data_IF_775894209748
#
_entry.id   IF_775894209748
#
_cell.length_a   1.000
_cell.length_b   1.000
_cell.length_c   1.000
_cell.angle_alpha   90.00
_cell.angle_beta   90.00
_cell.angle_gamma   90.00
#
_symmetry.space_group_name_H-M   'P 1'
#
loop_
_entity.id
_entity.type
_entity.pdbx_description
1 polymer ?
#
# COMPACT_ATOMS: atom_id res chain seq x y z
N UNK A 1 -12.70 -20.29 40.70
CA UNK A 1 -11.50 -20.55 40.11
C UNK A 1 -11.85 -18.77 39.48
N UNK A 2 -10.76 -17.85 40.59
CA UNK A 2 -10.98 -16.37 39.74
C UNK A 2 -9.58 -16.07 39.05
N UNK A 3 -10.23 -16.04 37.82
CA UNK A 3 -8.94 -15.67 37.12
C UNK A 3 -8.14 -14.76 37.66
N UNK A 4 -6.84 -14.68 37.72
CA UNK A 4 -6.01 -13.20 38.27
C UNK A 4 -6.39 -12.55 37.46
N UNK A 5 -5.91 -10.91 37.18
CA UNK A 5 -6.26 -9.80 36.20
C UNK A 5 -4.78 -10.15 35.15
N UNK A 6 -5.29 -10.14 33.77
CA UNK A 6 -4.00 -10.18 33.40
C UNK A 6 -3.33 -8.91 33.60
N UNK A 7 -2.21 -8.83 34.32
CA UNK A 7 -1.71 -7.71 34.44
C UNK A 7 -0.09 -7.19 33.69
N UNK A 8 -0.43 -7.23 32.09
CA UNK A 8 0.54 -6.93 31.23
C UNK A 8 -0.08 -5.62 30.98
N UNK A 9 1.10 -4.65 31.09
CA UNK A 9 0.72 -2.89 30.50
C UNK A 9 0.00 -2.94 29.52
N UNK A 10 -1.28 -2.84 29.70
CA UNK A 10 -1.70 -1.71 28.61
C UNK A 10 -0.92 -0.55 27.87
N UNK A 11 -0.33 -1.60 26.83
CA UNK A 11 0.04 -0.20 26.11
C UNK A 11 -0.91 0.23 25.16
N UNK A 12 -1.39 1.53 25.56
CA UNK A 12 -2.51 1.89 24.44
C UNK A 12 -1.83 2.96 23.60
N UNK A 13 -2.64 3.17 22.74
CA UNK A 13 -2.34 4.27 21.65
C UNK A 13 -2.85 5.47 22.30
N UNK A 14 -3.37 6.14 23.06
CA UNK A 14 -4.19 6.97 23.44
C UNK A 14 -3.43 8.37 23.77
N UNK A 15 -2.03 8.44 23.93
CA UNK A 15 -0.90 9.27 24.28
C UNK A 15 -1.31 9.40 22.31
N UNK A 16 -0.91 9.17 21.62
CA UNK A 16 -0.68 9.28 20.25
C UNK A 16 -2.21 9.78 19.69
N UNK A 17 -3.18 9.24 19.74
CA UNK A 17 -4.96 9.52 19.43
C UNK A 17 -4.84 10.98 20.26
N UNK A 18 -4.88 11.55 20.95
CA UNK A 18 -4.63 12.73 21.80
C UNK A 18 -3.57 13.84 20.65
N UNK A 19 -2.95 13.60 20.29
CA UNK A 19 -1.67 14.41 19.60
C UNK A 19 -2.37 14.89 18.31
N UNK A 20 -2.82 13.93 17.82
CA UNK A 20 -3.86 13.29 16.09
C UNK A 20 -4.63 14.20 15.99
N UNK A 21 -5.63 14.08 17.11
CA UNK A 21 -6.75 14.13 17.31
C UNK A 21 -7.34 15.24 17.80
N UNK A 22 -6.37 16.47 18.34
CA UNK A 22 -7.06 17.52 19.20
C UNK A 22 -7.58 18.64 18.08
N UNK A 23 -8.42 18.24 17.18
CA UNK A 23 -9.32 19.43 16.79
C UNK A 23 -8.37 19.54 15.20
N UNK A 24 -8.84 20.70 14.73
CA UNK A 24 -8.58 20.79 12.83
C UNK A 24 -7.48 21.33 12.87
N UNK A 25 -7.56 22.90 13.68
CA UNK A 25 -6.23 23.41 14.18
C UNK A 25 -5.39 22.74 15.04
N UNK A 26 -5.12 22.10 16.03
CA UNK A 26 -4.72 21.92 17.15
C UNK A 26 -4.25 20.33 17.12
N UNK A 27 -4.28 19.40 16.09
CA UNK A 27 -3.45 18.10 15.39
C UNK A 27 -2.28 18.17 15.22
N UNK A 28 -1.49 17.56 15.92
CA UNK A 28 -0.01 16.92 15.93
C UNK A 28 0.75 16.19 14.81
N UNK A 29 1.40 16.41 13.89
CA UNK A 29 1.82 14.96 13.54
C UNK A 29 2.61 14.29 14.45
N UNK A 30 2.99 13.17 14.16
CA UNK A 30 3.55 12.23 14.97
C UNK A 30 4.83 11.92 14.48
N UNK A 31 5.98 11.84 15.25
CA UNK A 31 7.41 11.31 15.14
C UNK A 31 7.37 9.90 13.73
N UNK A 32 7.80 10.14 12.98
CA UNK A 32 8.51 8.57 12.92
C UNK A 32 8.24 7.49 13.76
N UNK A 33 9.10 7.95 14.68
CA UNK A 33 9.32 6.71 16.02
C UNK A 33 7.73 6.78 16.51
N UNK A 34 7.55 7.58 16.71
CA UNK A 34 5.93 7.22 17.31
C UNK A 34 4.73 6.93 16.38
N UNK A 35 4.86 7.13 15.40
CA UNK A 35 4.08 6.52 14.38
C UNK A 35 4.52 4.99 13.83
N UNK A 36 5.72 4.63 14.05
CA UNK A 36 6.00 3.40 13.96
C UNK A 36 5.35 2.25 15.22
N UNK A 37 5.76 2.77 16.40
CA UNK A 37 4.85 2.23 17.73
C UNK A 37 3.75 2.24 17.50
N UNK A 38 3.14 3.42 17.32
CA UNK A 38 1.61 3.37 17.23
C UNK A 38 1.09 2.17 16.03
N UNK A 39 1.46 2.00 14.99
CA UNK A 39 1.13 1.00 13.70
C UNK A 39 1.88 -0.31 14.21
N UNK A 40 2.56 -0.66 15.19
CA UNK A 40 3.40 -1.69 15.70
C UNK A 40 2.07 -2.00 16.08
N UNK A 41 1.84 -1.57 17.07
CA UNK A 41 0.63 -1.49 17.87
C UNK A 41 -0.60 -2.27 17.67
N UNK A 42 -1.18 -1.24 16.52
CA UNK A 42 -2.61 -1.75 15.68
C UNK A 42 -2.19 -3.17 14.85
N UNK A 43 -1.19 -3.28 14.87
CA UNK A 43 -0.78 -4.86 13.43
C UNK A 43 -0.66 -5.51 14.42
N UNK A 44 -0.30 -5.85 15.51
CA UNK A 44 -0.04 -6.74 16.36
C UNK A 44 -1.28 -7.08 17.41
N UNK A 45 -2.48 -5.95 16.77
CA UNK A 45 -3.37 -6.48 18.01
C UNK A 45 -3.59 -6.09 19.39
N UNK A 46 -2.74 -5.25 19.82
CA UNK A 46 -2.23 -5.13 20.99
C UNK A 46 -2.90 -4.17 21.93
N UNK A 47 -3.81 -3.22 21.17
CA UNK A 47 -4.84 -1.74 21.22
C UNK A 47 -6.81 -2.82 20.72
N UNK A 48 -7.29 -2.02 21.68
CA UNK A 48 -8.70 -2.47 21.79
C UNK A 48 -9.34 -1.38 20.31
N UNK A 49 -10.67 -2.43 19.56
CA UNK A 49 -11.26 -1.95 18.63
C UNK A 49 -11.70 -0.46 18.38
N UNK A 50 -12.13 0.00 20.33
CA UNK A 50 -12.27 1.61 19.80
C UNK A 50 -11.10 2.70 19.91
N UNK A 51 -9.83 2.34 20.17
CA UNK A 51 -8.98 2.76 19.71
C UNK A 51 -8.10 3.03 18.64
N UNK A 52 -8.34 1.87 17.43
CA UNK A 52 -8.35 1.67 16.12
C UNK A 52 -9.53 2.14 15.34
N UNK A 53 -10.71 2.29 15.84
CA UNK A 53 -11.47 3.24 15.40
C UNK A 53 -11.31 4.79 15.77
N UNK A 54 -10.66 5.20 16.63
CA UNK A 54 -10.21 6.66 17.11
C UNK A 54 -9.14 6.78 16.28
N UNK A 55 -8.03 6.06 16.04
CA UNK A 55 -7.08 6.26 15.51
C UNK A 55 -7.39 6.74 13.70
N UNK A 56 -8.09 5.58 13.39
CA UNK A 56 -8.56 5.78 11.80
C UNK A 56 -9.05 7.13 11.56
N UNK A 57 -10.36 7.58 12.83
CA UNK A 57 -11.30 8.41 12.38
C UNK A 57 -10.34 9.86 12.28
N UNK A 58 -9.18 9.86 13.51
CA UNK A 58 -8.33 11.04 13.89
C UNK A 58 -7.55 11.44 12.62
N UNK A 59 -6.96 10.32 12.08
CA UNK A 59 -5.69 10.44 11.04
C UNK A 59 -6.66 10.62 9.61
N UNK A 60 -7.88 10.40 9.50
CA UNK A 60 -8.57 10.66 8.21
C UNK A 60 -9.02 12.19 8.47
N UNK A 61 -9.04 12.75 9.10
CA UNK A 61 -9.50 14.17 9.96
C UNK A 61 -8.12 14.84 9.38
N UNK A 62 -7.15 14.66 9.92
CA UNK A 62 -5.57 15.43 9.95
C UNK A 62 -4.70 14.96 8.97
N UNK A 63 -5.25 13.85 8.31
CA UNK A 63 -4.32 13.48 6.99
C UNK A 63 -3.21 13.15 7.32
N UNK A 64 -2.34 12.11 6.60
CA UNK A 64 -1.21 11.54 7.08
C UNK A 64 0.79 12.47 6.64
N UNK A 65 1.30 12.51 7.81
CA UNK A 65 2.44 13.12 6.58
C UNK A 65 3.20 12.21 6.15
N UNK A 66 4.04 11.74 5.70
CA UNK A 66 5.62 11.68 4.88
C UNK A 66 6.35 10.86 5.82
N UNK A 67 6.63 11.64 7.15
CA UNK A 67 7.11 11.29 8.20
C UNK A 67 6.27 10.02 9.18
N UNK A 68 5.17 10.24 8.80
CA UNK A 68 3.93 9.83 9.63
C UNK A 68 4.38 7.83 8.60
N UNK A 69 3.68 7.99 7.39
CA UNK A 69 4.00 7.42 6.29
C UNK A 69 5.36 6.45 6.82
N UNK A 70 6.47 7.23 6.49
CA UNK A 70 7.45 6.13 7.11
C UNK A 70 7.48 5.32 8.34
N UNK A 71 7.13 6.11 9.11
CA UNK A 71 6.92 4.67 10.68
C UNK A 71 5.43 3.80 10.39
N UNK A 72 4.78 4.18 9.70
CA UNK A 72 4.25 3.25 9.47
C UNK A 72 4.32 1.94 8.23
N UNK A 73 5.40 2.17 7.60
CA UNK A 73 5.73 1.33 6.97
C UNK A 73 6.57 0.41 7.52
N UNK A 74 7.80 1.22 8.30
CA UNK A 74 8.63 0.51 9.19
C UNK A 74 8.05 -0.32 10.10
N UNK A 75 6.87 -0.03 10.49
CA UNK A 75 5.96 -0.89 11.58
C UNK A 75 5.67 -1.95 10.88
N UNK A 76 4.84 -1.68 9.76
CA UNK A 76 4.59 -2.97 8.59
C UNK A 76 5.85 -2.89 8.13
N UNK A 77 6.95 -3.29 7.26
CA UNK A 77 7.62 -4.01 7.00
C UNK A 77 8.14 -5.08 8.04
N UNK A 78 8.46 -4.50 9.23
CA UNK A 78 9.03 -5.62 10.29
C UNK A 78 7.84 -6.70 10.90
N UNK A 79 6.66 -6.59 10.25
CA UNK A 79 6.02 -7.64 10.48
C UNK A 79 5.33 -7.96 9.04
N UNK A 80 5.62 -8.17 7.69
CA UNK A 80 5.50 -8.51 6.80
C UNK A 80 6.31 -10.23 6.69
N UNK A 81 5.57 -11.32 6.49
CA UNK A 81 6.12 -12.32 5.82
C UNK A 81 6.11 -11.94 4.55
N UNK A 82 7.93 -11.61 4.00
CA UNK A 82 8.49 -11.08 3.12
C UNK A 82 9.04 -12.09 2.28
N UNK A 83 8.23 -12.73 0.59
CA UNK A 83 8.88 -13.26 0.08
C UNK A 83 10.38 -13.30 -0.18
N UNK A 84 11.53 -14.09 -0.91
CA UNK A 84 12.79 -13.71 -0.91
C UNK A 84 12.78 -12.70 -2.02
N UNK A 85 13.23 -11.77 -2.36
CA UNK A 85 13.57 -11.27 -3.87
C UNK A 85 14.83 -12.76 -4.42
N UNK A 86 14.64 -12.94 -5.51
CA UNK A 86 15.50 -13.34 -6.83
C UNK A 86 16.79 -12.16 -7.12
N UNK A 87 17.65 -12.85 -8.02
CA UNK A 87 18.64 -12.20 -8.24
C UNK A 87 18.70 -10.74 -9.18
N UNK A 88 17.06 -11.00 -9.57
CA UNK A 88 16.72 -9.57 -10.15
C UNK A 88 15.46 -8.89 -9.28
N UNK A 89 15.16 -7.63 -9.44
CA UNK A 89 14.50 -6.66 -8.80
C UNK A 89 12.87 -7.69 -9.28
N UNK A 90 12.60 -7.76 -8.42
CA UNK A 90 10.95 -7.81 -8.29
C UNK A 90 9.77 -6.73 -8.60
N UNK A 91 9.11 -6.40 -9.65
CA UNK A 91 8.33 -5.19 -9.83
C UNK A 91 6.85 -5.69 -9.35
N UNK A 92 6.52 -4.79 -8.17
CA UNK A 92 5.49 -5.18 -7.41
C UNK A 92 4.66 -3.74 -7.75
N UNK A 93 3.23 -4.41 -8.23
CA UNK A 93 1.90 -3.67 -8.49
C UNK A 93 1.07 -4.18 -7.73
N UNK A 94 1.07 -2.56 -6.68
CA UNK A 94 -0.21 -2.93 -5.15
C UNK A 94 -1.63 -2.87 -5.93
N UNK A 95 -2.79 -3.48 -5.94
CA UNK A 95 -3.99 -3.47 -6.68
C UNK A 95 -4.76 -3.81 -5.19
N UNK A 96 -5.52 -2.21 -4.72
CA UNK A 96 -6.50 -2.41 -3.52
C UNK A 96 -7.64 -1.42 -4.14
N UNK A 97 -7.65 -0.82 -4.95
CA UNK A 97 -9.25 -0.17 -5.24
C UNK A 97 -9.74 -0.87 -5.86
N UNK A 98 -9.17 -1.93 -7.04
CA UNK A 98 -10.33 -2.25 -7.89
C UNK A 98 -11.07 -1.42 -8.73
N UNK A 99 -11.72 -2.24 -10.16
CA UNK A 99 -12.64 -1.25 -11.30
C UNK A 99 -14.06 -0.98 -10.86
N UNK A 100 -14.86 0.20 -11.29
CA UNK A 100 -16.25 0.22 -11.24
C UNK A 100 -16.36 0.57 -12.28
N UNK A 101 -15.84 1.35 -13.39
CA UNK A 101 -16.01 1.96 -14.45
C UNK A 101 -15.19 1.55 -15.65
N UNK A 102 -14.18 1.42 -15.13
CA UNK A 102 -13.31 1.35 -16.61
C UNK A 102 -13.05 -0.41 -16.12
N UNK A 103 -12.11 -0.40 -17.27
CA UNK A 103 -11.45 -2.48 -17.17
C UNK A 103 -10.46 -2.77 -16.15
N UNK A 104 -10.18 -3.25 -15.27
CA UNK A 104 -8.88 -3.45 -14.01
C UNK A 104 -7.90 -4.10 -14.83
N UNK A 105 -7.17 -3.11 -15.60
CA UNK A 105 -5.52 -4.12 -15.97
C UNK A 105 -4.48 -4.44 -15.29
N UNK A 106 -4.84 -3.72 -14.32
CA UNK A 106 -2.97 -4.28 -12.96
C UNK A 106 -3.10 -6.32 -13.21
N UNK A 107 -3.66 -7.17 -13.31
CA UNK A 107 -3.39 -8.07 -13.96
C UNK A 107 -2.77 -8.18 -15.32
N UNK A 108 -3.26 -7.42 -16.25
CA UNK A 108 -2.56 -7.52 -17.63
C UNK A 108 -1.61 -7.24 -18.05
N UNK A 109 -1.13 -6.13 -16.79
CA UNK A 109 -0.09 -5.57 -16.91
C UNK A 109 1.16 -6.38 -16.09
N UNK A 110 0.60 -7.12 -15.35
CA UNK A 110 1.35 -7.79 -14.81
C UNK A 110 1.82 -9.14 -15.49
N UNK A 111 1.04 -9.77 -15.79
CA UNK A 111 1.42 -10.92 -16.98
C UNK A 111 1.91 -10.63 -18.32
N UNK A 112 1.17 -9.26 -18.76
CA UNK A 112 2.78 -8.72 -19.92
C UNK A 112 4.06 -8.23 -19.35
N UNK A 113 4.30 -7.83 -18.19
CA UNK A 113 5.96 -7.53 -17.83
C UNK A 113 6.17 -9.13 -17.26
N UNK A 114 5.67 -10.02 -16.83
CA UNK A 114 6.26 -11.64 -16.66
C UNK A 114 6.60 -12.34 -18.02
N UNK A 115 5.54 -11.94 -19.25
CA UNK A 115 6.07 -12.22 -20.35
C UNK A 115 7.15 -11.67 -20.43
N UNK A 116 7.29 -10.55 -20.44
CA UNK A 116 8.84 -9.46 -20.89
C UNK A 116 9.60 -10.31 -19.84
N UNK A 117 10.17 -10.99 -18.72
CA UNK A 117 10.91 -11.93 -18.33
C UNK A 117 11.18 -10.63 -17.01
N UNK A 118 10.15 -10.17 -16.69
CA UNK A 118 9.93 -9.75 -15.16
C UNK A 118 10.12 -10.82 -13.83
N UNK A 119 10.14 -10.35 -12.94
CA UNK A 119 9.40 -11.32 -11.91
C UNK A 119 8.20 -9.81 -11.35
N UNK A 120 6.96 -10.23 -11.02
CA UNK A 120 6.12 -9.57 -11.11
C UNK A 120 5.15 -10.43 -10.09
N UNK A 121 5.01 -8.94 -9.15
CA UNK A 121 3.97 -9.64 -7.55
C UNK A 121 3.31 -8.43 -7.62
N UNK A 122 2.13 -8.88 -8.09
CA UNK A 122 0.36 -8.20 -7.29
C UNK A 122 0.20 -8.36 -5.78
N UNK A 123 -0.17 -7.55 -5.29
CA UNK A 123 -0.87 -8.05 -4.06
C UNK A 123 -1.89 -7.20 -3.69
N UNK A 124 -2.99 -7.65 -3.13
CA UNK A 124 -4.13 -6.80 -2.66
C UNK A 124 -4.83 -7.64 -1.76
N UNK A 125 -5.94 -7.02 -1.19
CA UNK A 125 -7.34 -7.67 -0.92
C UNK A 125 -8.30 -6.58 -0.83
N UNK A 126 -9.43 -7.44 -1.38
CA UNK A 126 -10.79 -6.83 -1.41
C UNK A 126 -11.13 -5.73 -0.44
N UNK A 127 -11.14 -4.15 -0.81
CA UNK A 127 -11.44 -3.13 0.52
C UNK A 127 -12.89 -2.45 0.71
N UNK A 128 -13.25 -3.40 -0.81
CA UNK A 128 -14.79 -2.52 -0.81
C UNK A 128 -15.80 -3.88 -1.88
N UNK A 129 -17.07 -3.96 -1.70
CA UNK A 129 -17.44 -4.80 -2.18
C UNK A 129 -18.17 -4.91 -3.72
N UNK A 130 -18.03 -3.53 -4.07
CA UNK A 130 -19.03 -3.00 -5.48
C UNK A 130 -17.68 -2.90 -6.44
N UNK A 131 -16.90 -3.48 -6.51
CA UNK A 131 -15.42 -3.27 -7.27
C UNK A 131 -15.03 -4.69 -7.79
N UNK A 132 -14.33 -4.82 -9.06
CA UNK A 132 -13.91 -5.61 -9.45
C UNK A 132 -12.43 -5.62 -8.85
N UNK A 133 -12.15 -6.56 -8.69
CA UNK A 133 -10.97 -6.94 -7.57
C UNK A 133 -9.78 -7.62 -8.66
N UNK A 134 -8.56 -7.49 -8.55
CA UNK A 134 -7.55 -7.96 -9.35
C UNK A 134 -7.55 -9.50 -9.04
N UNK A 135 -7.80 -10.18 -7.23
CA UNK A 135 -8.04 -11.51 -7.43
C UNK A 135 -8.94 -12.01 -7.90
N UNK A 136 -10.17 -11.11 -8.40
CA UNK A 136 -11.67 -11.81 -8.93
C UNK A 136 -10.77 -11.88 -10.77
N UNK A 137 -10.29 -11.07 -11.37
CA UNK A 137 -9.98 -11.16 -12.50
C UNK A 137 -8.57 -12.19 -12.59
N UNK A 138 -7.62 -12.61 -11.82
CA UNK A 138 -7.04 -13.78 -11.72
C UNK A 138 -7.62 -14.89 -11.23
N UNK A 139 -8.63 -15.02 -10.72
CA UNK A 139 -9.33 -16.01 -10.80
C UNK A 139 -10.15 -16.49 -11.73
N UNK A 140 -10.51 -15.65 -12.57
CA UNK A 140 -11.43 -15.75 -13.91
C UNK A 140 -10.18 -16.28 -15.35
N UNK A 141 -8.80 -15.82 -15.10
CA UNK A 141 -7.98 -16.11 -15.34
C UNK A 141 -6.90 -17.86 -15.45
N UNK A 142 -8.14 -18.58 -14.04
CA UNK A 142 -7.26 -19.53 -13.73
C UNK A 142 -6.34 -19.76 -13.33
N UNK A 143 -5.84 -18.24 -12.98
CA UNK A 143 -4.03 -17.69 -11.79
C UNK A 143 -4.80 -18.36 -10.39
N UNK A 144 -4.94 -18.79 -9.52
CA UNK A 144 -5.05 -19.00 -8.22
C UNK A 144 -4.09 -17.99 -7.49
N UNK A 145 -4.33 -17.20 -6.39
CA UNK A 145 -3.62 -16.84 -5.24
C UNK A 145 -2.99 -17.18 -4.48
N UNK A 146 -1.71 -16.86 -4.52
CA UNK A 146 -1.06 -17.73 -3.47
C UNK A 146 -1.19 -17.91 -2.25
N UNK A 147 -1.62 -19.02 -1.83
CA UNK A 147 -1.92 -19.88 -0.56
C UNK A 147 -1.05 -19.10 0.72
N UNK A 148 0.02 -19.24 0.34
CA UNK A 148 1.23 -18.70 1.14
C UNK A 148 2.61 -18.08 0.37
N UNK A 149 2.92 -17.31 1.87
CA UNK A 149 4.73 -16.64 0.79
C UNK A 149 5.27 -17.06 0.30
N UNK A 150 5.56 -17.09 -1.29
CA UNK A 150 6.55 -17.48 -2.35
C UNK A 150 6.92 -16.83 -3.49
N UNK A 151 8.30 -16.98 -3.51
CA UNK A 151 8.72 -16.33 -4.06
C UNK A 151 8.60 -15.77 -5.55
N UNK A 152 8.69 -14.24 -6.43
CA UNK A 152 8.69 -13.87 -7.09
C UNK A 152 9.29 -14.22 -8.24
N UNK A 153 8.79 -15.91 -9.17
CA UNK A 153 9.91 -16.23 -10.35
C UNK A 153 10.36 -15.26 -11.36
N UNK A 154 11.30 -14.96 -12.10
CA UNK A 154 11.51 -14.11 -13.72
C UNK A 154 10.55 -14.74 -14.64
N UNK A 155 10.00 -13.96 -15.39
CA UNK A 155 8.50 -14.23 -16.42
C UNK A 155 7.22 -15.12 -15.76
N UNK A 156 7.13 -14.77 -14.05
CA UNK A 156 5.99 -15.31 -13.44
C UNK A 156 5.47 -13.96 -13.01
N UNK A 157 3.85 -14.16 -12.75
CA UNK A 157 3.56 -13.13 -12.05
C UNK A 157 2.32 -13.68 -11.00
N UNK A 158 2.94 -13.31 -10.23
CA UNK A 158 2.11 -13.95 -8.67
C UNK A 158 1.22 -13.42 -8.22
N UNK A 159 0.16 -13.19 -7.82
CA UNK A 159 -0.96 -12.63 -6.57
C UNK A 159 -0.98 -12.85 -5.32
N UNK A 160 -0.56 -12.39 -4.15
CA UNK A 160 -0.11 -12.28 -3.22
C UNK A 160 -1.58 -11.57 -2.13
N UNK A 161 -2.11 -12.10 -1.83
CA UNK A 161 -3.11 -11.59 -0.96
C UNK A 161 -2.68 -11.38 0.58
N UNK A 162 -3.17 -9.86 1.04
CA UNK A 162 -2.92 -8.98 2.61
C UNK A 162 -2.17 -10.00 3.74
N UNK A 163 -3.69 -11.11 3.35
CA UNK A 163 -3.62 -11.43 4.89
C UNK A 163 -2.47 -12.74 4.99
N UNK A 164 -2.38 -13.67 3.44
CA UNK A 164 -0.75 -14.32 3.48
C UNK A 164 0.59 -13.48 3.79
N UNK A 165 0.50 -12.17 4.06
CA UNK A 165 1.58 -11.51 4.23
C UNK A 165 1.24 -10.69 5.65
N UNK A 166 0.31 -10.25 6.01
CA UNK A 166 0.98 -9.52 7.41
C UNK A 166 -1.25 -9.59 7.38
N UNK A 167 -1.39 -10.54 8.25
CA UNK A 167 -3.19 -10.42 8.89
C UNK A 167 -3.88 -9.00 9.60
N UNK A 168 -2.57 -8.36 10.49
CA UNK A 168 -3.12 -7.37 10.73
C UNK A 168 -2.86 -5.88 10.22
N UNK A 169 -2.76 -6.29 9.22
CA UNK A 169 -2.66 -5.64 8.19
C UNK A 169 -4.09 -5.36 7.48
N UNK A 170 -4.67 -6.95 7.34
CA UNK A 170 -5.76 -6.84 6.36
C UNK A 170 -6.69 -6.48 7.24
N UNK A 171 -6.82 -6.52 8.92
CA UNK A 171 -7.65 -6.61 9.72
C UNK A 171 -7.84 -4.71 9.87
N UNK A 172 -6.59 -4.17 9.84
CA UNK A 172 -6.73 -2.46 9.47
C UNK A 172 -7.18 -2.17 8.11
N UNK A 173 -6.92 -2.82 7.16
CA UNK A 173 -8.05 -2.31 5.96
C UNK A 173 -9.45 -2.08 6.26
N UNK A 174 -9.96 -3.91 6.72
CA UNK A 174 -11.38 -4.39 7.36
C UNK A 174 -11.81 -3.24 8.00
N UNK A 175 -11.20 -2.48 8.38
CA UNK A 175 -11.70 -1.40 9.41
C UNK A 175 -12.74 -0.46 8.43
N UNK A 176 -12.54 -0.19 7.51
CA UNK A 176 -13.56 0.29 6.62
C UNK A 176 -14.92 0.23 6.21
N UNK A 177 -15.23 -1.68 6.82
CA UNK A 177 -15.97 -2.08 6.40
C UNK A 177 -17.41 -1.68 7.56
N UNK A 178 -16.74 -1.22 8.49
CA UNK A 178 -17.64 -1.05 9.91
C UNK A 178 -17.20 0.67 10.07
N UNK A 179 -16.23 1.57 9.67
CA UNK A 179 -15.95 2.46 9.66
C UNK A 179 -17.00 3.41 8.18
N UNK A 180 -16.77 2.69 7.49
CA UNK A 180 -17.15 3.32 6.47
C UNK A 180 -16.23 4.11 5.58
N UNK A 181 -14.97 4.32 6.37
CA UNK A 181 -13.81 5.66 5.76
C UNK A 181 -13.06 5.16 5.59
N UNK A 182 -11.94 5.24 4.77
CA UNK A 182 -10.26 4.89 4.20
C UNK A 182 -9.42 4.91 5.51
N UNK A 183 -8.77 4.77 5.91
CA UNK A 183 -7.79 4.98 7.02
C UNK A 183 -6.27 4.98 6.15
N UNK A 184 -5.49 5.28 7.28
CA UNK A 184 -3.52 5.19 6.44
C UNK A 184 -3.55 4.02 5.92
N UNK A 185 -4.01 2.91 6.45
CA UNK A 185 -3.24 1.26 5.24
C UNK A 185 -4.13 1.52 4.22
N UNK A 186 -5.16 2.09 3.86
CA UNK A 186 -5.15 2.15 2.08
C UNK A 186 -4.30 3.38 1.23
N UNK A 187 -3.30 4.11 1.59
CA UNK A 187 -2.17 4.78 1.49
C UNK A 187 -0.94 4.06 1.41
N UNK A 188 -0.35 2.91 2.97
CA UNK A 188 0.48 2.75 2.80
C UNK A 188 0.50 1.47 2.06
N UNK A 189 -0.41 0.67 1.72
CA UNK A 189 0.02 -0.39 1.11
C UNK A 189 0.30 -0.57 -0.37
N UNK A 190 -0.19 1.04 -0.75
CA UNK A 190 0.63 1.54 -1.97
C UNK A 190 2.01 2.12 -1.89
N UNK A 191 2.56 2.21 -1.05
CA UNK A 191 4.13 2.57 -0.51
C UNK A 191 4.84 1.34 -0.78
N UNK A 192 4.17 0.05 0.05
CA UNK A 192 4.87 -0.47 0.93
C UNK A 192 6.07 -1.96 -0.17
N UNK A 193 7.17 -1.81 0.11
CA UNK A 193 8.16 -3.44 -0.40
C UNK A 193 7.36 -4.70 0.46
N UNK A 194 6.61 -5.46 -0.31
CA UNK A 194 6.45 -6.64 0.29
C UNK A 194 7.36 -7.68 0.54
N UNK A 195 8.70 -7.06 -0.99
CA UNK A 195 9.48 -8.53 -0.74
C UNK A 195 10.99 -8.16 0.16
N UNK A 196 11.92 -9.49 0.51
CA UNK A 196 12.82 -9.28 0.90
C UNK A 196 14.25 -9.14 -0.01
N UNK A 197 14.29 -7.73 -0.11
CA UNK A 197 15.55 -7.50 -1.27
C UNK A 197 14.81 -6.34 -2.23
N UNK A 198 15.72 -6.41 -3.48
CA UNK A 198 15.25 -5.56 -4.53
C UNK A 198 13.92 -5.87 -4.81
N UNK A 199 12.94 -4.20 -5.09
CA UNK A 199 11.87 -4.04 -5.60
C UNK A 199 11.93 -2.73 -6.48
N UNK A 200 10.91 -3.14 -7.57
CA UNK A 200 10.28 -1.76 -8.34
C UNK A 200 8.80 -1.32 -7.26
N UNK A 201 8.76 -0.43 -6.89
CA UNK A 201 7.37 -0.44 -6.68
C UNK A 201 6.48 0.33 -7.59
N UNK A 202 4.99 0.18 -8.30
CA UNK A 202 4.92 1.15 -9.23
C UNK A 202 3.25 1.79 -8.18
N UNK A 203 3.75 3.08 -7.78
CA UNK A 203 3.11 3.62 -6.65
C UNK A 203 1.58 4.36 -7.94
N UNK A 204 0.93 4.40 -7.62
CA UNK A 204 -0.76 5.33 -7.91
C UNK A 204 -1.07 5.84 -7.14
N UNK A 205 -1.53 7.33 -7.82
CA UNK A 205 -2.53 8.45 -7.22
C UNK A 205 -3.61 8.64 -8.36
N UNK A 206 -4.67 8.64 -7.57
CA UNK A 206 -5.63 9.32 -8.21
C UNK A 206 -5.70 11.14 -8.39
N UNK A 207 -5.48 12.27 -7.69
CA UNK A 207 -5.38 13.30 -7.25
C UNK A 207 -3.85 13.59 -6.88
N UNK A 208 -3.75 14.84 -7.71
CA UNK A 208 -2.21 15.09 -8.16
C UNK A 208 -1.50 15.60 -6.64
N UNK A 209 -2.17 15.79 -5.30
CA UNK A 209 -1.62 16.49 -4.21
C UNK A 209 -1.40 15.45 -3.39
N UNK A 210 -1.81 14.08 -3.63
CA UNK A 210 -0.80 12.77 -3.48
C UNK A 210 0.50 12.66 -3.74
N UNK A 211 0.62 13.04 -5.09
CA UNK A 211 1.96 12.66 -5.71
C UNK A 211 3.28 13.20 -4.85
N UNK A 212 3.23 14.66 -4.47
CA UNK A 212 3.75 15.04 -3.52
C UNK A 212 4.24 14.10 -2.28
N UNK A 213 3.46 14.05 -1.35
CA UNK A 213 3.53 13.14 -0.21
C UNK A 213 3.89 11.81 -0.32
N UNK A 214 3.17 11.11 -1.45
CA UNK A 214 4.11 9.64 -1.89
C UNK A 214 5.45 9.45 -2.33
N UNK A 215 6.03 10.51 -3.30
CA UNK A 215 6.89 10.68 -3.55
C UNK A 215 8.19 11.24 -2.68
N UNK A 216 7.63 11.93 -1.77
CA UNK A 216 8.40 12.53 -0.11
C UNK A 216 8.57 10.86 0.75
N UNK A 217 7.66 10.56 0.57
CA UNK A 217 7.49 8.71 1.39
C UNK A 217 8.27 8.09 0.75
N UNK A 218 8.60 7.93 -0.47
CA UNK A 218 9.20 6.97 -1.10
C UNK A 218 10.96 7.54 -1.18
N UNK A 219 11.43 9.12 -0.91
CA UNK A 219 12.80 9.38 -0.69
C UNK A 219 13.19 8.94 0.57
N UNK A 220 11.84 9.22 1.63
CA UNK A 220 12.25 9.05 3.48
C UNK A 220 12.64 7.40 3.49
N UNK A 221 11.78 6.39 2.47
CA UNK A 221 12.17 5.12 2.72
C UNK A 221 13.24 4.42 2.02
N UNK A 222 14.07 4.95 1.34
CA UNK A 222 14.92 5.10 0.15
C UNK A 222 14.67 3.94 -0.91
N UNK A 223 13.11 3.83 -0.97
CA UNK A 223 12.32 3.02 -1.76
C UNK A 223 12.77 3.01 -3.63
N UNK A 224 12.81 2.12 -4.20
CA UNK A 224 12.87 2.22 -5.35
C UNK A 224 11.22 2.22 -6.45
N UNK A 225 10.78 3.21 -6.97
CA UNK A 225 9.66 3.20 -6.72
C UNK A 225 9.20 3.91 -9.00
N UNK A 226 8.15 3.70 -9.34
CA UNK A 226 7.45 4.49 -10.34
C UNK A 226 6.36 5.03 -9.55
N UNK A 227 6.40 5.85 -9.91
CA UNK A 227 5.10 6.96 -9.35
C UNK A 227 4.03 7.85 -10.89
N UNK A 228 2.83 6.73 -10.60
CA UNK A 228 1.94 7.58 -12.17
C UNK A 228 0.75 8.10 -11.68
N UNK A 229 -0.02 9.18 -12.54
CA UNK A 229 -1.47 9.03 -12.20
C UNK A 229 -2.25 7.70 -12.45
N UNK A 230 -2.56 6.89 -11.81
CA UNK A 230 -3.60 5.34 -11.81
C UNK A 230 -5.26 5.41 -12.45
N UNK A 231 -5.32 4.61 -13.32
CA UNK A 231 -6.73 4.58 -13.51
C UNK A 231 -7.55 4.02 -12.00
N UNK A 232 -8.71 5.09 -11.84
CA UNK A 232 -9.21 4.36 -10.71
C UNK A 232 -8.36 3.76 -9.52
N UNK A 233 -7.38 4.44 -9.11
CA UNK A 233 -6.63 4.10 -8.43
C UNK A 233 -5.36 2.96 -8.10
N UNK A 234 -5.72 2.37 -9.40
CA UNK A 234 -4.87 1.22 -9.60
C UNK A 234 -3.53 1.68 -10.52
N UNK A 235 -2.62 1.08 -10.57
CA UNK A 235 -1.20 1.04 -10.70
C UNK A 235 -1.29 0.95 -12.98
N UNK A 236 -2.12 1.41 -13.38
CA UNK A 236 -2.13 1.42 -14.69
C UNK A 236 -2.16 2.98 -15.51
N UNK A 237 -1.64 3.66 -16.11
CA UNK A 237 -1.72 4.96 -16.89
C UNK A 237 -3.08 4.35 -17.74
N UNK A 238 -3.92 5.38 -17.46
CA UNK A 238 -5.04 5.81 -18.41
C UNK A 238 -4.49 6.18 -19.72
N UNK A 239 -5.39 4.87 -20.86
CA UNK A 239 -4.95 5.00 -22.55
C UNK A 239 -5.25 6.29 -23.06
N UNK A 240 -5.91 7.06 -22.25
CA UNK A 240 -6.19 8.34 -23.54
C UNK A 240 -5.69 9.33 -22.87
N UNK A 241 -4.40 9.47 -22.21
CA UNK A 241 -3.35 10.38 -21.44
C UNK A 241 -2.08 9.50 -22.06
N UNK A 242 -0.79 10.60 -22.40
CA UNK A 242 0.36 10.22 -21.70
C UNK A 242 0.56 10.54 -20.46
N UNK A 243 0.75 9.00 -19.74
CA UNK A 243 1.02 9.33 -18.59
C UNK A 243 2.23 9.71 -17.72
N UNK A 244 2.25 11.11 -17.12
CA UNK A 244 3.58 11.46 -16.61
C UNK A 244 4.24 10.49 -15.79
N UNK A 245 5.50 9.82 -15.81
CA UNK A 245 5.99 8.95 -14.79
C UNK A 245 7.02 9.54 -14.66
N UNK A 246 6.95 9.57 -12.86
CA UNK A 246 8.22 10.08 -11.81
C UNK A 246 8.99 8.43 -11.31
N UNK A 247 10.05 8.79 -11.33
CA UNK A 247 11.07 7.67 -11.35
C UNK A 247 11.63 8.31 -9.81
N UNK A 248 11.36 7.29 -8.47
CA UNK A 248 12.10 7.47 -7.08
C UNK A 248 13.06 6.25 -7.36
N UNK A 249 14.03 6.93 -7.11
CA UNK A 249 15.29 5.69 -6.80
C UNK A 249 16.69 6.34 -5.23
N UNK A 250 16.73 5.83 -4.26
CA UNK A 250 17.59 6.04 -3.76
C UNK A 250 17.19 7.35 -3.06
N UNK A 251 16.41 7.93 -2.66
CA UNK A 251 15.82 9.72 -1.94
C UNK A 251 16.09 10.09 -3.54
N UNK A 252 16.23 10.26 -4.62
CA UNK A 252 16.13 10.96 -5.45
C UNK A 252 14.94 11.12 -6.71
N UNK A 253 14.33 11.70 -6.83
CA UNK A 253 13.17 11.74 -7.84
C UNK A 253 13.41 12.64 -8.81
N UNK A 254 13.14 12.06 -10.14
CA UNK A 254 14.02 11.71 -11.26
C UNK A 254 12.52 11.82 -12.22
N UNK A 255 11.73 12.84 -12.78
CA UNK A 255 11.03 13.14 -14.03
C UNK A 255 11.40 12.09 -15.15
N UNK A 256 10.61 11.02 -15.91
CA UNK A 256 10.46 10.56 -16.95
C UNK A 256 9.23 10.95 -17.81
N UNK A 257 9.62 11.90 -18.61
CA UNK A 257 8.71 12.13 -19.74
C UNK A 257 8.73 11.17 -20.95
N UNK A 258 7.60 10.67 -20.96
CA UNK A 258 8.20 9.70 -22.17
C UNK A 258 8.29 10.49 -23.40
N UNK A 259 9.44 10.22 -24.40
CA UNK A 259 9.44 10.82 -25.55
C UNK A 259 8.51 11.08 -26.34
N UNK A 260 8.33 12.37 -26.92
CA UNK A 260 7.38 13.06 -27.08
C UNK A 260 7.14 12.06 -28.71
N UNK A 261 5.23 11.52 -28.85
CA UNK A 261 5.03 10.24 -29.26
C UNK A 261 4.91 11.33 -30.78
N UNK A 262 5.78 10.31 -31.69
CA UNK A 262 5.64 11.20 -33.07
C UNK A 262 4.27 11.42 -33.27
N UNK A 263 4.26 12.22 -34.94
CA UNK A 263 2.96 12.76 -35.31
C UNK A 263 1.75 11.78 -35.39
N UNK A 264 0.32 12.04 -34.73
CA UNK A 264 -0.83 11.49 -34.71
C UNK A 264 -1.16 11.14 -35.93
N UNK A 265 -1.24 10.10 -36.53
CA UNK A 265 -1.86 9.22 -37.57
C UNK A 265 -3.18 10.17 -37.85
N UNK A 266 -3.68 10.32 -39.07
CA UNK A 266 -5.16 11.04 -39.03
C UNK A 266 -6.33 9.98 -38.62
#
# INVERSE_FOLDING_TARGET
>A
SSALPDNRPTMGISQYIKEIGRGKDGARALTREQATDLMGQVLDGRVTDLEVGGFCLAMRIKGETPEEMAGFLDATHARLRRPPAGAQPVVVLPSYNGARKLPLLTPLLGLLLARAGAAVLVHGTPTEDKRVTAEAVFAALGVAPATRVCAAEPGTCTFMPTEAMCLGLKRLLDVRRVVGLRNPAHSLVKLMNPVDGPALIVGSYTHPEYATSMAETFALTGAHALLLRGTEGEPVADARRAPRIEACRAGRRRDRQPPHGGPRAP
#
